data_IF_901883364677
#
_entry.id   IF_901883364677
#
_cell.length_a   1.000
_cell.length_b   1.000
_cell.length_c   1.000
_cell.angle_alpha   90.00
_cell.angle_beta   90.00
_cell.angle_gamma   90.00
#
_symmetry.space_group_name_H-M   'P 1'
#
loop_
_entity.id
_entity.type
_entity.pdbx_description
1 polymer ?
#
# COMPACT_ATOMS: atom_id res chain seq x y z
N UNK A 1 -24.63 6.01 22.24
CA UNK A 1 -23.70 6.31 21.80
C UNK A 1 -23.96 5.41 20.28
N UNK A 2 -24.35 4.10 19.93
CA UNK A 2 -24.64 3.41 18.69
C UNK A 2 -25.50 4.35 17.86
N UNK A 3 -26.57 5.13 18.67
CA UNK A 3 -27.56 5.80 17.79
C UNK A 3 -26.93 7.55 17.14
N UNK A 4 -26.33 7.94 17.68
CA UNK A 4 -25.22 9.21 17.62
C UNK A 4 -24.24 8.60 16.22
N UNK A 5 -23.72 7.37 16.03
CA UNK A 5 -22.99 7.16 15.43
C UNK A 5 -23.64 6.71 14.19
N UNK A 6 -24.63 6.20 13.97
CA UNK A 6 -25.03 6.09 13.05
C UNK A 6 -26.50 7.30 12.19
N UNK A 7 -26.24 8.63 12.86
CA UNK A 7 -27.06 9.67 12.49
C UNK A 7 -25.74 10.54 11.50
N UNK A 8 -24.41 10.30 12.78
CA UNK A 8 -23.29 11.21 11.81
C UNK A 8 -23.23 10.17 10.39
N UNK A 9 -23.25 8.49 10.56
CA UNK A 9 -22.85 7.86 9.05
C UNK A 9 -23.67 8.12 8.19
N UNK A 10 -25.03 8.48 8.54
CA UNK A 10 -26.03 8.82 7.65
C UNK A 10 -25.91 10.25 7.32
N UNK A 11 -25.52 11.00 7.51
CA UNK A 11 -24.97 12.42 7.78
C UNK A 11 -23.78 12.72 6.23
N UNK A 12 -22.95 11.54 6.70
CA UNK A 12 -21.68 11.52 6.11
C UNK A 12 -21.98 10.72 4.62
N UNK A 13 -23.25 10.17 4.88
CA UNK A 13 -23.12 8.96 3.72
C UNK A 13 -24.35 10.17 2.41
N UNK A 14 -25.13 10.78 3.18
CA UNK A 14 -25.99 12.41 2.12
C UNK A 14 -25.22 13.00 1.86
N UNK A 15 -23.65 13.45 2.48
CA UNK A 15 -23.31 14.58 1.92
C UNK A 15 -21.94 14.11 0.83
N UNK A 16 -22.22 12.50 1.16
CA UNK A 16 -21.08 12.33 0.12
C UNK A 16 -21.53 11.63 -1.50
N UNK A 17 -22.74 11.83 -1.62
CA UNK A 17 -23.59 11.66 -2.46
C UNK A 17 -23.68 12.60 -3.63
N UNK A 18 -24.33 13.69 -2.48
CA UNK A 18 -24.56 15.15 -3.11
C UNK A 18 -23.35 16.08 -3.56
N UNK A 19 -22.02 15.73 -2.60
CA UNK A 19 -20.91 16.46 -3.08
C UNK A 19 -19.62 15.93 -4.32
N UNK A 20 -20.29 14.74 -5.11
CA UNK A 20 -19.47 13.72 -6.14
C UNK A 20 -19.39 14.80 -6.85
N UNK A 21 -20.09 15.66 -7.45
CA UNK A 21 -20.21 16.61 -8.78
C UNK A 21 -18.74 17.85 -8.04
N UNK A 22 -18.47 18.30 -7.14
CA UNK A 22 -17.41 19.03 -6.92
C UNK A 22 -16.54 18.76 -5.58
N UNK A 23 -15.40 17.80 -5.47
CA UNK A 23 -15.18 17.34 -4.12
C UNK A 23 -14.50 18.85 -3.18
N UNK A 24 -15.05 19.98 -2.82
CA UNK A 24 -14.96 20.31 -2.28
C UNK A 24 -14.69 20.20 -0.64
N UNK A 25 -13.52 20.84 0.23
CA UNK A 25 -13.43 20.49 1.58
C UNK A 25 -14.63 21.14 2.65
N UNK A 26 -14.50 20.40 3.44
CA UNK A 26 -15.93 20.75 4.52
C UNK A 26 -16.00 22.41 4.78
N UNK A 27 -14.32 22.45 5.14
CA UNK A 27 -13.70 23.69 4.70
C UNK A 27 -14.41 24.97 4.09
N UNK A 28 -14.19 24.71 2.14
CA UNK A 28 -14.69 25.17 1.53
C UNK A 28 -16.57 24.99 1.61
N UNK A 29 -17.16 24.28 2.11
CA UNK A 29 -18.34 24.33 2.53
C UNK A 29 -18.84 25.21 3.49
N UNK A 30 -18.18 25.49 4.57
CA UNK A 30 -18.12 26.30 5.72
C UNK A 30 -18.11 27.39 5.58
N UNK A 31 -17.20 28.14 4.10
CA UNK A 31 -16.64 29.38 3.56
C UNK A 31 -18.16 29.57 2.87
N UNK A 32 -18.41 28.85 2.34
CA UNK A 32 -19.74 29.39 0.75
C UNK A 32 -20.58 29.69 1.60
N UNK A 33 -21.27 28.94 2.32
CA UNK A 33 -22.35 29.29 3.56
C UNK A 33 -22.56 30.48 4.47
N UNK A 34 -21.10 31.08 4.61
CA UNK A 34 -20.56 31.85 5.47
C UNK A 34 -20.05 32.02 6.93
N UNK A 35 -20.07 30.56 7.31
CA UNK A 35 -19.66 30.10 8.42
C UNK A 35 -18.19 30.19 9.03
N UNK A 36 -17.44 30.49 8.11
CA UNK A 36 -16.10 30.92 8.87
C UNK A 36 -15.62 31.37 7.47
N UNK A 37 -14.82 32.39 7.23
CA UNK A 37 -14.70 33.63 6.73
C UNK A 37 -12.64 33.14 6.48
N UNK A 38 -12.45 33.62 5.11
CA UNK A 38 -10.83 33.79 5.07
C UNK A 38 -9.85 33.24 6.13
N UNK A 39 -9.03 32.48 5.63
CA UNK A 39 -7.73 32.28 6.54
C UNK A 39 -8.28 31.34 7.90
N UNK A 40 -9.48 30.91 8.50
CA UNK A 40 -9.67 30.44 9.33
C UNK A 40 -9.32 29.08 9.54
N UNK A 41 -8.69 28.48 11.10
CA UNK A 41 -7.95 27.42 11.25
C UNK A 41 -9.09 26.62 12.36
N UNK A 42 -9.17 25.30 12.10
CA UNK A 42 -8.86 24.27 11.13
C UNK A 42 -9.18 24.26 9.71
N UNK A 43 -8.71 24.03 9.25
CA UNK A 43 -9.15 23.88 7.60
C UNK A 43 -9.47 21.86 8.05
N UNK A 44 -10.78 21.22 7.40
CA UNK A 44 -10.98 20.12 7.95
C UNK A 44 -11.88 19.96 6.20
N UNK A 45 -11.05 18.16 5.69
CA UNK A 45 -11.51 17.72 4.61
C UNK A 45 -11.71 16.52 5.10
N UNK A 46 -13.07 15.35 4.60
CA UNK A 46 -13.42 14.55 4.78
C UNK A 46 -12.73 13.78 3.28
N UNK A 47 -12.17 12.26 3.34
CA UNK A 47 -11.96 11.22 2.62
C UNK A 47 -11.82 10.31 3.02
N UNK A 48 -12.26 9.40 1.64
CA UNK A 48 -12.54 8.15 1.82
C UNK A 48 -12.40 6.96 0.50
N UNK A 49 -12.27 5.90 0.48
CA UNK A 49 -12.10 4.75 -0.21
C UNK A 49 -13.17 3.67 -0.28
N UNK A 50 -13.70 3.21 -0.83
CA UNK A 50 -14.43 1.93 -1.06
C UNK A 50 -13.64 0.56 -2.62
N UNK A 51 -13.61 -0.08 -2.06
CA UNK A 51 -13.00 -0.94 -2.77
C UNK A 51 -13.77 -2.80 -2.87
N UNK A 52 -14.68 -2.57 -3.90
CA UNK A 52 -14.90 -3.99 -4.00
C UNK A 52 -14.48 -4.80 -5.17
N UNK A 53 -14.30 -6.46 -4.36
CA UNK A 53 -13.29 -7.12 -5.53
C UNK A 53 -14.27 -8.30 -5.58
N UNK A 54 -14.35 -9.23 -7.23
CA UNK A 54 -14.48 -9.98 -7.22
C UNK A 54 -13.63 -11.21 -7.78
N UNK A 55 -13.28 -12.65 -7.22
CA UNK A 55 -12.28 -13.41 -7.04
C UNK A 55 -12.56 -14.57 -7.75
N UNK A 56 -12.29 -15.15 -9.16
CA UNK A 56 -12.25 -16.34 -9.78
C UNK A 56 -11.15 -17.13 -10.03
N UNK A 57 -10.86 -18.50 -8.94
CA UNK A 57 -10.01 -19.04 -9.32
C UNK A 57 -10.38 -20.64 -10.11
N UNK A 58 -9.21 -20.99 -10.89
CA UNK A 58 -8.92 -22.11 -11.55
C UNK A 58 -8.23 -22.98 -10.90
N UNK A 59 -8.36 -23.36 -9.67
CA UNK A 59 -7.30 -24.32 -8.73
C UNK A 59 -7.31 -25.18 -9.33
N UNK A 60 -5.89 -25.89 -8.85
CA UNK A 60 -4.38 -26.89 -8.92
C UNK A 60 -4.86 -28.06 -8.33
N UNK A 61 -3.83 -27.85 -6.63
CA UNK A 61 -4.21 -28.62 -5.59
C UNK A 61 -4.82 -27.68 -4.75
N UNK A 62 -4.57 -27.26 -4.21
CA UNK A 62 -5.39 -26.25 -3.24
C UNK A 62 -6.62 -25.56 -3.83
N UNK A 63 -7.53 -26.00 -3.01
CA UNK A 63 -9.33 -25.30 -2.86
C UNK A 63 -9.09 -23.66 -2.31
N UNK A 64 -9.36 -22.46 -3.37
CA UNK A 64 -9.39 -21.63 -2.76
C UNK A 64 -10.92 -21.15 -2.70
N UNK A 65 -11.82 -20.92 -3.34
CA UNK A 65 -13.17 -20.14 -3.25
C UNK A 65 -13.47 -19.14 -4.30
N UNK A 66 -14.91 -18.85 -5.11
CA UNK A 66 -14.89 -17.62 -5.88
C UNK A 66 -15.54 -16.87 -4.89
N UNK A 67 -15.41 -15.45 -5.10
CA UNK A 67 -16.01 -14.65 -4.23
C UNK A 67 -16.25 -13.35 -4.50
N UNK A 68 -17.51 -12.62 -3.51
CA UNK A 68 -16.66 -11.01 -4.01
C UNK A 68 -16.76 -10.41 -2.25
N UNK A 69 -15.75 -9.59 -2.32
CA UNK A 69 -14.80 -9.23 -1.41
C UNK A 69 -14.95 -7.55 -0.80
N UNK A 70 -14.57 -7.23 0.12
CA UNK A 70 -15.02 -5.75 0.37
C UNK A 70 -13.56 -5.33 1.18
N UNK A 71 -12.75 -5.43 -0.16
CA UNK A 71 -11.34 -5.20 0.49
C UNK A 71 -10.73 -3.83 1.47
N UNK A 72 -11.65 -2.73 0.72
CA UNK A 72 -11.37 -1.54 1.84
C UNK A 72 -12.74 -0.93 1.22
N UNK A 73 -12.98 -0.15 2.64
CA UNK A 73 -13.91 0.50 3.42
C UNK A 73 -13.38 1.34 4.14
N UNK A 74 -12.65 2.63 3.76
CA UNK A 74 -12.17 3.77 4.53
C UNK A 74 -12.82 4.82 4.86
N UNK A 75 -12.52 5.31 5.80
CA UNK A 75 -13.01 6.61 6.13
C UNK A 75 -12.18 7.77 7.19
N UNK A 76 -11.53 9.43 6.76
CA UNK A 76 -10.69 9.57 7.16
C UNK A 76 -11.52 10.68 7.37
N UNK A 77 -10.45 11.64 8.62
CA UNK A 77 -9.92 13.06 8.56
C UNK A 77 -8.70 13.87 7.81
N UNK A 78 -8.70 14.88 7.55
CA UNK A 78 -7.89 15.45 7.70
C UNK A 78 -7.72 16.65 7.39
N UNK A 79 -6.96 17.59 7.94
CA UNK A 79 -6.88 18.88 8.08
C UNK A 79 -5.34 19.74 8.42
N UNK A 80 -5.69 20.74 8.44
CA UNK A 80 -4.59 21.81 9.19
C UNK A 80 -4.73 22.42 10.45
N UNK A 81 -4.25 22.49 11.54
CA UNK A 81 -4.57 23.12 12.75
C UNK A 81 -4.40 24.55 13.21
N UNK A 82 -3.00 24.82 12.32
CA UNK A 82 -2.19 26.38 11.80
C UNK A 82 -1.34 25.82 10.49
N UNK A 83 -0.89 27.18 10.29
CA UNK A 83 -0.16 26.74 8.72
C UNK A 83 1.46 26.02 9.34
N UNK A 84 1.50 25.46 10.19
CA UNK A 84 2.75 24.17 10.56
C UNK A 84 2.19 22.97 10.59
N UNK A 85 0.97 22.93 11.43
CA UNK A 85 0.80 21.61 11.71
C UNK A 85 -0.74 21.15 10.84
N UNK A 86 -0.28 19.57 10.44
CA UNK A 86 -1.80 19.19 10.05
C UNK A 86 -1.76 17.63 10.49
N UNK A 87 -3.25 17.06 10.36
CA UNK A 87 -3.59 15.74 10.98
C UNK A 87 -4.13 15.04 9.78
N UNK A 88 -3.99 13.51 9.96
CA UNK A 88 -4.71 12.69 9.28
C UNK A 88 -5.27 12.06 10.35
N UNK A 89 -6.61 11.58 10.34
CA UNK A 89 -7.51 10.07 10.95
C UNK A 89 -7.77 9.31 10.34
N UNK A 90 -7.50 7.83 9.48
CA UNK A 90 -8.42 7.11 8.66
C UNK A 90 -8.18 5.83 9.32
N UNK A 91 -9.32 5.37 9.27
CA UNK A 91 -9.80 3.86 9.57
C UNK A 91 -10.27 2.73 8.61
N UNK A 92 -9.84 1.69 8.33
CA UNK A 92 -10.61 1.22 7.79
C UNK A 92 -11.78 -0.24 8.25
N UNK A 93 -12.83 -0.06 7.37
CA UNK A 93 -14.09 -1.16 7.92
C UNK A 93 -14.66 -2.15 7.41
N UNK A 94 -13.55 -2.78 6.83
CA UNK A 94 -13.53 -3.81 5.53
C UNK A 94 -13.39 -5.17 6.34
N UNK A 95 -12.54 -5.34 7.22
CA UNK A 95 -12.39 -6.51 7.75
C UNK A 95 -12.86 -6.85 9.02
N UNK A 96 -13.21 -7.94 9.49
CA UNK A 96 -13.70 -8.13 11.17
C UNK A 96 -12.87 -7.01 11.91
N UNK A 97 -13.46 -6.16 12.07
CA UNK A 97 -13.32 -5.36 13.23
C UNK A 97 -12.79 -3.86 12.72
N UNK A 98 -12.38 -2.85 13.50
CA UNK A 98 -11.89 -1.43 12.54
C UNK A 98 -10.34 -1.30 13.27
N UNK A 99 -10.03 -1.16 12.00
CA UNK A 99 -7.99 -1.25 11.80
C UNK A 99 -8.10 0.48 11.52
N UNK A 100 -6.84 0.72 12.51
CA UNK A 100 -6.38 2.03 12.27
C UNK A 100 -5.55 2.20 10.45
N UNK A 101 -5.54 3.02 10.08
CA UNK A 101 -4.80 2.92 8.89
C UNK A 101 -3.99 4.10 9.03
N UNK A 102 -4.34 5.67 9.28
CA UNK A 102 -3.51 6.85 9.18
C UNK A 102 -3.76 7.40 10.53
N UNK A 103 -3.13 7.66 11.68
CA UNK A 103 -3.45 8.38 12.63
C UNK A 103 -2.29 8.99 13.07
N UNK A 104 -2.17 10.27 12.42
CA UNK A 104 -0.49 11.17 12.48
C UNK A 104 -0.77 12.74 13.25
N UNK A 105 -0.09 13.29 13.62
CA UNK A 105 0.08 14.22 13.97
C UNK A 105 1.64 14.49 12.30
N UNK A 106 1.02 15.77 12.14
CA UNK A 106 2.64 16.60 11.29
C UNK A 106 2.96 17.85 11.48
N UNK A 107 4.05 18.08 11.25
CA UNK A 107 4.39 19.38 11.44
C UNK A 107 5.83 20.08 10.43
N UNK A 108 5.37 21.35 9.92
CA UNK A 108 6.63 21.58 9.06
C UNK A 108 7.56 21.78 10.34
N UNK A 109 8.89 21.43 9.60
CA UNK A 109 10.08 21.60 10.46
C UNK A 109 11.44 21.54 9.49
N UNK A 110 12.30 22.91 9.42
CA UNK A 110 13.37 22.63 8.88
C UNK A 110 13.67 22.38 7.46
N UNK A 111 12.35 22.94 6.61
CA UNK A 111 11.99 22.78 5.37
C UNK A 111 11.59 21.12 4.76
N UNK A 112 11.51 20.11 5.68
CA UNK A 112 10.78 18.78 6.18
C UNK A 112 9.54 18.86 6.74
N UNK A 113 9.19 17.70 6.83
CA UNK A 113 7.83 17.27 7.80
C UNK A 113 8.47 15.98 8.77
N UNK A 114 7.94 16.53 10.05
CA UNK A 114 8.22 15.81 11.36
C UNK A 114 6.78 14.88 11.29
N UNK A 115 6.97 13.84 11.21
CA UNK A 115 5.31 13.23 11.75
C UNK A 115 5.48 12.59 13.13
N UNK A 116 4.53 11.94 13.93
CA UNK A 116 4.19 11.11 14.90
C UNK A 116 2.76 10.91 15.09
N UNK A 117 3.11 9.54 14.97
CA UNK A 117 1.80 8.63 15.65
C UNK A 117 2.01 7.12 13.92
N UNK A 118 0.78 6.47 13.63
CA UNK A 118 0.58 5.81 13.11
C UNK A 118 0.89 5.90 10.97
N UNK A 119 1.49 5.63 10.90
CA UNK A 119 2.17 5.77 9.58
C UNK A 119 2.80 4.76 8.82
N UNK A 120 3.32 4.98 7.46
CA UNK A 120 3.97 3.75 6.61
C UNK A 120 5.32 3.82 7.07
N UNK A 121 6.12 2.66 7.57
CA UNK A 121 7.47 2.37 7.36
C UNK A 121 8.00 2.98 6.19
N UNK A 122 8.81 3.87 5.84
CA UNK A 122 9.44 4.25 4.97
C UNK A 122 10.76 3.67 3.91
N UNK A 123 9.66 2.30 3.66
CA UNK A 123 10.38 0.98 2.60
C UNK A 123 9.25 0.63 1.59
N UNK A 124 10.10 0.72 0.06
CA UNK A 124 9.71 0.23 -0.86
C UNK A 124 8.86 1.09 -1.43
N UNK A 125 8.68 1.62 -2.66
CA UNK A 125 7.83 2.47 -4.09
C UNK A 125 6.49 2.04 -3.78
N UNK A 126 6.25 0.47 -4.45
CA UNK A 126 4.96 -0.06 -3.94
C UNK A 126 4.06 -0.35 -3.47
N UNK A 127 5.16 -0.13 -1.84
CA UNK A 127 4.59 -0.20 -0.67
C UNK A 127 3.62 1.14 -0.20
N UNK A 128 5.12 2.14 -0.62
CA UNK A 128 4.37 3.73 -0.25
C UNK A 128 3.77 4.04 -1.64
N UNK A 129 3.57 3.65 -2.47
CA UNK A 129 2.47 4.05 -3.30
C UNK A 129 0.80 3.69 -2.76
N UNK A 130 -0.05 4.65 -2.73
CA UNK A 130 -0.87 4.87 -2.22
C UNK A 130 -1.93 3.11 -3.00
N UNK A 131 -3.21 2.69 -1.65
CA UNK A 131 -4.03 1.90 -2.64
C UNK A 131 -4.74 2.12 -4.27
N UNK A 132 -5.07 3.38 -3.76
CA UNK A 132 -5.62 4.15 -5.16
C UNK A 132 -5.01 4.07 -6.18
N UNK A 133 -3.73 3.99 -6.73
CA UNK A 133 -2.63 4.49 -7.34
C UNK A 133 -1.89 3.59 -7.81
N UNK A 134 -2.15 2.39 -7.09
CA UNK A 134 -1.17 1.07 -8.10
C UNK A 134 -1.90 0.46 -9.19
N UNK A 135 -0.65 0.15 -9.74
CA UNK A 135 -1.67 -0.70 -11.01
C UNK A 135 -2.31 -1.36 -11.31
N UNK A 136 -2.16 -2.65 -10.25
CA UNK A 136 -2.78 -4.11 -10.16
C UNK A 136 -3.50 -4.02 -8.93
N UNK A 137 -4.91 -4.82 -9.09
CA UNK A 137 -5.17 -5.15 -7.51
C UNK A 137 -4.78 -4.92 -6.72
N UNK A 138 -3.55 -5.80 -6.48
CA UNK A 138 -2.61 -5.97 -5.38
C UNK A 138 -1.58 -5.70 -5.58
N UNK A 139 -0.77 -5.37 -4.58
CA UNK A 139 0.83 -5.09 -4.81
C UNK A 139 1.08 -6.44 -4.63
N UNK A 140 2.78 -6.24 -5.39
CA UNK A 140 3.42 -7.65 -5.58
C UNK A 140 3.77 -8.27 -4.43
N UNK A 141 4.46 -9.26 -4.28
CA UNK A 141 4.21 -10.68 -3.31
C UNK A 141 5.39 -9.87 -2.62
N UNK A 142 6.50 -9.33 -3.20
CA UNK A 142 8.00 -9.08 -2.28
C UNK A 142 7.61 -7.94 -1.94
N UNK A 143 7.05 -6.76 -1.83
CA UNK A 143 6.67 -5.75 -1.28
C UNK A 143 5.86 -6.35 -0.11
N UNK A 144 4.71 -6.93 0.10
CA UNK A 144 3.76 -7.54 0.63
C UNK A 144 4.43 -7.96 1.70
N UNK A 145 5.61 -8.74 1.53
CA UNK A 145 5.81 -9.81 2.92
C UNK A 145 7.54 -9.02 3.14
N UNK A 146 7.97 -8.35 2.49
CA UNK A 146 9.11 -7.38 3.12
C UNK A 146 9.39 -6.06 3.99
N UNK A 147 8.11 -4.82 2.79
CA UNK A 147 8.00 -3.96 3.69
C UNK A 147 6.95 -3.87 4.43
N UNK A 148 7.36 -3.44 5.44
CA UNK A 148 6.41 -3.38 6.34
C UNK A 148 5.08 -2.77 6.43
N UNK A 149 4.08 -2.45 6.42
CA UNK A 149 2.60 -1.70 6.72
C UNK A 149 3.31 -0.54 7.81
N UNK A 150 1.81 -0.33 7.75
CA UNK A 150 1.96 0.97 8.44
C UNK A 150 2.10 0.76 10.56
N UNK A 151 3.43 1.41 11.27
CA UNK A 151 3.59 1.30 12.85
C UNK A 151 3.22 2.67 13.32
N UNK A 152 3.80 2.70 14.64
CA UNK A 152 3.80 3.80 15.58
C UNK A 152 5.01 4.21 15.71
N UNK A 153 4.97 5.52 15.31
CA UNK A 153 6.36 5.86 15.38
C UNK A 153 6.49 7.43 15.47
N UNK A 154 7.79 8.02 15.05
CA UNK A 154 8.40 9.06 14.65
C UNK A 154 8.67 9.36 13.54
N UNK A 155 8.74 9.86 12.69
CA UNK A 155 9.36 10.04 11.24
C UNK A 155 9.99 11.45 10.78
N UNK A 156 10.66 11.82 10.46
CA UNK A 156 11.28 12.54 9.31
C UNK A 156 11.26 12.37 7.53
N UNK A 157 10.42 13.67 7.03
CA UNK A 157 10.64 13.86 5.58
C UNK A 157 11.49 14.48 4.57
N UNK A 158 12.10 14.62 4.38
CA UNK A 158 12.34 15.65 3.39
C UNK A 158 12.49 15.32 2.11
N UNK A 159 11.58 16.32 1.08
CA UNK A 159 11.77 15.90 -0.26
C UNK A 159 12.00 17.79 -1.36
N UNK A 160 12.72 17.62 -2.05
CA UNK A 160 13.86 18.57 -2.63
C UNK A 160 13.36 18.33 -4.11
N UNK A 161 12.26 18.29 -4.62
CA UNK A 161 12.12 18.43 -5.81
C UNK A 161 12.60 16.90 -6.80
N UNK A 162 14.18 16.82 -6.45
CA UNK A 162 14.95 16.00 -7.48
C UNK A 162 15.42 14.70 -6.69
N UNK A 163 15.11 14.84 -5.19
CA UNK A 163 15.58 13.97 -4.43
C UNK A 163 14.70 13.77 -2.65
N UNK A 164 14.77 12.91 -2.37
CA UNK A 164 14.08 12.65 -1.00
C UNK A 164 14.64 11.82 -0.02
N UNK A 165 14.44 11.92 1.32
CA UNK A 165 14.73 11.41 2.82
C UNK A 165 13.68 10.94 3.79
N UNK A 166 13.36 9.86 3.97
CA UNK A 166 12.46 9.31 4.92
C UNK A 166 13.16 8.61 5.55
N UNK A 167 12.31 8.75 7.03
CA UNK A 167 13.34 8.34 8.40
C UNK A 167 12.12 8.11 9.66
N UNK A 168 12.35 6.99 10.10
CA UNK A 168 11.48 6.75 10.98
C UNK A 168 12.11 5.81 12.46
N UNK A 169 11.40 6.06 13.42
CA UNK A 169 12.00 5.07 14.66
C UNK A 169 10.73 4.68 15.24
N UNK A 170 9.94 3.43 14.71
CA UNK A 170 8.78 3.37 14.96
C UNK A 170 9.11 1.62 15.99
N UNK A 171 7.76 1.12 16.87
CA UNK A 171 7.26 0.47 17.35
C UNK A 171 6.25 -0.35 17.01
N UNK A 172 5.52 -1.17 17.57
CA UNK A 172 4.38 -1.91 16.95
C UNK A 172 3.47 -1.11 16.38
N UNK A 173 2.32 -1.96 15.67
CA UNK A 173 1.14 -1.22 15.14
C UNK A 173 0.29 -0.74 15.88
N UNK A 174 -0.98 0.27 15.78
CA UNK A 174 -1.95 0.77 16.22
C UNK A 174 -2.82 -0.52 16.65
N UNK A 175 -3.14 -1.05 17.95
CA UNK A 175 -3.89 -1.98 18.40
C UNK A 175 -3.27 -3.29 18.30
N UNK A 176 -2.19 -3.52 18.20
CA UNK A 176 -1.40 -4.36 18.57
C UNK A 176 -0.82 -4.69 19.77
N UNK A 177 -1.80 -5.92 20.64
CA UNK A 177 -1.70 -6.47 22.08
C UNK A 177 -1.06 -7.66 22.30
N UNK A 178 0.51 -7.33 22.61
CA UNK A 178 0.87 -8.55 23.01
C UNK A 178 1.81 -8.35 24.19
N UNK A 179 2.05 -9.53 24.97
CA UNK A 179 2.57 -9.34 25.85
C UNK A 179 4.11 -9.41 25.61
N UNK A 180 4.88 -8.66 26.60
CA UNK A 180 6.73 -8.43 26.53
C UNK A 180 6.49 -6.95 26.03
N UNK A 181 8.07 -6.77 26.28
CA UNK A 181 8.19 -5.77 24.99
C UNK A 181 8.38 -5.35 23.91
N UNK A 182 8.38 -4.02 23.41
CA UNK A 182 7.62 -3.78 22.07
C UNK A 182 9.39 -3.72 21.46
N UNK A 183 9.03 -4.11 20.26
CA UNK A 183 10.16 -4.23 19.73
C UNK A 183 10.44 -2.78 18.43
N UNK A 184 11.88 -2.28 18.57
CA UNK A 184 11.64 -1.09 18.21
C UNK A 184 12.97 -1.23 16.98
N UNK A 185 12.59 -0.30 15.69
CA UNK A 185 12.50 -0.36 14.80
C UNK A 185 13.05 1.01 14.13
N UNK A 186 14.08 0.94 13.27
CA UNK A 186 14.55 2.45 12.36
C UNK A 186 14.36 1.95 11.49
N UNK A 187 13.97 2.76 10.49
CA UNK A 187 14.06 2.85 8.75
C UNK A 187 14.37 4.31 8.25
N UNK A 188 15.15 4.03 7.02
CA UNK A 188 15.46 5.05 6.40
C UNK A 188 15.20 4.58 4.87
N UNK A 189 14.55 5.62 3.89
CA UNK A 189 14.72 5.73 2.62
C UNK A 189 15.12 6.87 2.12
N UNK A 190 16.08 6.67 0.44
CA UNK A 190 16.43 7.64 0.03
C UNK A 190 16.12 7.21 -1.64
N UNK A 191 15.61 9.13 -1.81
CA UNK A 191 15.81 8.60 -3.33
C UNK A 191 15.82 9.68 -3.88
N UNK A 192 16.36 9.33 -5.71
CA UNK A 192 16.50 10.66 -6.52
C UNK A 192 15.43 10.75 -8.02
N UNK A 193 15.58 11.67 -8.82
CA UNK A 193 14.94 12.01 -9.70
C UNK A 193 16.24 12.64 -10.82
N UNK A 194 17.40 11.16 -11.42
CA UNK A 194 18.20 12.11 -12.28
C UNK A 194 17.93 13.12 -13.38
N UNK A 195 16.41 12.62 -14.02
CA UNK A 195 15.40 13.41 -14.28
C UNK A 195 14.13 13.04 -14.21
N UNK A 196 13.48 14.44 -14.21
CA UNK A 196 12.25 14.74 -13.54
C UNK A 196 11.83 16.19 -14.55
N UNK A 197 11.50 15.97 -15.09
CA UNK A 197 10.37 16.73 -16.71
C UNK A 197 9.38 16.55 -16.71
N UNK A 198 8.86 17.28 -17.81
CA UNK A 198 6.57 17.32 -18.13
C UNK A 198 7.30 15.84 -18.94
N UNK A 199 8.23 15.31 -19.82
CA UNK A 199 8.44 14.39 -20.74
C UNK A 199 8.63 13.07 -20.01
N UNK A 200 9.18 13.71 -19.33
CA UNK A 200 10.24 11.95 -18.50
C UNK A 200 10.45 12.47 -17.02
N UNK A 201 10.65 11.24 -16.53
CA UNK A 201 11.04 10.99 -15.34
C UNK A 201 12.02 9.19 -15.06
N UNK A 202 12.77 10.03 -14.51
CA UNK A 202 13.68 8.47 -13.77
C UNK A 202 13.89 8.81 -12.67
N UNK A 203 13.34 7.22 -11.95
CA UNK A 203 13.62 7.72 -10.15
C UNK A 203 14.51 6.02 -9.46
N UNK A 204 15.29 6.61 -8.66
CA UNK A 204 16.20 5.47 -8.13
C UNK A 204 16.09 5.39 -6.67
N UNK A 205 15.83 4.65 -6.07
CA UNK A 205 15.73 4.97 -4.44
C UNK A 205 16.39 3.34 -3.74
N UNK A 206 16.36 3.68 -2.72
CA UNK A 206 17.25 3.09 -1.83
C UNK A 206 16.89 2.84 -0.10
N UNK A 207 16.32 1.62 0.30
CA UNK A 207 15.84 1.78 1.72
C UNK A 207 15.76 0.52 2.43
N UNK A 208 16.13 0.74 3.75
CA UNK A 208 17.11 0.00 4.90
C UNK A 208 15.93 -0.26 6.45
N UNK A 209 15.86 -0.83 6.94
CA UNK A 209 14.75 -1.05 7.97
C UNK A 209 16.03 -1.90 8.99
N UNK A 210 16.03 -1.66 9.84
CA UNK A 210 16.82 -2.64 11.20
C UNK A 210 15.57 -2.75 12.38
N UNK A 211 14.87 -3.83 12.60
CA UNK A 211 14.39 -4.25 13.87
C UNK A 211 15.14 -5.18 14.95
N UNK A 212 15.14 -4.39 16.16
CA UNK A 212 15.30 -5.51 17.59
C UNK A 212 13.85 -5.82 17.89
N UNK A 213 13.76 -7.35 18.27
CA UNK A 213 13.36 -8.20 18.73
C UNK A 213 13.61 -9.40 19.89
N UNK A 214 14.31 -9.02 20.56
CA UNK A 214 14.78 -9.95 21.29
C UNK A 214 13.93 -10.34 22.48
N UNK A 215 12.90 -9.45 23.05
CA UNK A 215 11.28 -9.61 23.69
C UNK A 215 10.24 -10.27 22.81
N UNK A 216 10.40 -10.42 21.63
CA UNK A 216 9.46 -10.55 20.58
C UNK A 216 9.68 -11.46 19.29
N UNK A 217 10.17 -12.99 20.10
CA UNK A 217 11.07 -13.82 19.63
C UNK A 217 10.54 -14.56 18.38
N UNK A 218 9.30 -14.40 17.76
CA UNK A 218 8.46 -14.87 17.36
C UNK A 218 8.15 -14.24 15.29
N UNK A 219 8.90 -14.54 14.71
CA UNK A 219 8.58 -14.01 13.08
C UNK A 219 7.70 -15.05 11.76
N UNK A 220 6.87 -14.16 11.33
CA UNK A 220 6.30 -15.51 10.41
C UNK A 220 6.53 -14.56 9.16
N UNK A 221 6.72 -15.05 7.74
CA UNK A 221 6.43 -14.88 6.34
C UNK A 221 5.48 -15.12 5.60
N UNK A 222 4.79 -14.47 5.09
CA UNK A 222 3.11 -15.50 4.39
C UNK A 222 2.61 -14.73 3.53
N UNK A 223 2.49 -15.38 2.36
CA UNK A 223 1.67 -13.99 1.31
C UNK A 223 0.32 -14.79 0.04
N UNK A 224 -0.16 -14.49 0.08
CA UNK A 224 -1.72 -14.91 -1.12
C UNK A 224 -1.40 -14.58 -2.17
N UNK A 225 -1.28 -15.29 -3.44
CA UNK A 225 -1.37 -15.13 -4.85
C UNK A 225 -1.10 -13.76 -5.40
N UNK A 226 -0.90 -13.00 -4.77
CA UNK A 226 -1.39 -11.46 -5.06
C UNK A 226 -2.84 -11.10 -5.48
N UNK A 227 -3.73 -12.20 -4.53
CA UNK A 227 -5.27 -11.87 -5.03
C UNK A 227 -5.91 -12.37 -3.57
N UNK A 228 -6.86 -11.59 -2.71
CA UNK A 228 -7.61 -11.69 -1.55
C UNK A 228 -8.94 -11.74 -1.66
N UNK A 229 -9.69 -12.15 -2.58
CA UNK A 229 -11.24 -12.59 -2.69
C UNK A 229 -11.37 -14.11 -2.30
N UNK A 230 -10.71 -14.62 -1.61
CA UNK A 230 -10.53 -15.74 -1.32
C UNK A 230 -10.89 -16.46 0.02
N UNK A 231 -10.87 -17.26 1.05
CA UNK A 231 -10.92 -17.60 2.12
C UNK A 231 -9.11 -17.45 3.15
N UNK A 232 -8.83 -16.35 2.60
CA UNK A 232 -7.02 -16.35 3.28
C UNK A 232 -6.00 -17.63 3.16
N UNK A 233 -6.06 -18.10 1.40
CA UNK A 233 -5.36 -18.93 1.28
C UNK A 233 -4.06 -18.27 0.96
N UNK A 234 -3.16 -18.92 1.53
CA UNK A 234 -1.66 -18.75 1.40
C UNK A 234 -0.35 -19.72 0.80
N UNK A 235 -0.22 -19.61 -0.30
CA UNK A 235 0.36 -20.48 -1.10
C UNK A 235 1.87 -20.84 -0.37
N UNK A 236 2.42 -19.60 0.00
CA UNK A 236 4.10 -19.44 0.67
C UNK A 236 3.92 -18.98 2.35
N UNK A 237 4.18 -19.89 3.45
CA UNK A 237 4.42 -19.20 4.30
C UNK A 237 5.69 -20.18 5.08
N UNK A 238 6.48 -19.55 6.05
CA UNK A 238 7.57 -19.96 6.90
C UNK A 238 6.43 -20.86 7.65
N UNK A 239 5.73 -20.50 8.39
CA UNK A 239 5.97 -20.70 9.83
C UNK A 239 5.79 -19.57 10.61
N UNK A 240 6.12 -20.28 11.87
CA UNK A 240 6.82 -19.36 12.74
C UNK A 240 8.16 -19.98 12.90
N UNK A 241 9.23 -18.79 12.93
CA UNK A 241 10.53 -18.33 12.77
C UNK A 241 10.91 -18.32 14.38
N UNK A 242 11.38 -18.98 15.19
CA UNK A 242 11.85 -18.98 16.59
C UNK A 242 12.93 -18.14 16.96
N UNK A 243 13.04 -17.80 18.45
CA UNK A 243 14.06 -16.84 18.60
C UNK A 243 14.66 -15.85 17.96
N UNK A 244 14.09 -14.68 17.42
CA UNK A 244 14.64 -13.70 16.95
C UNK A 244 15.07 -12.96 17.47
N UNK A 245 16.37 -12.56 17.19
CA UNK A 245 17.39 -11.42 18.22
C UNK A 245 16.59 -9.89 17.15
N UNK A 246 16.98 -10.10 16.05
CA UNK A 246 16.65 -8.94 15.06
C UNK A 246 16.35 -9.15 13.65
N UNK A 247 15.69 -8.38 12.69
CA UNK A 247 15.98 -8.29 11.48
C UNK A 247 16.60 -7.10 11.24
N UNK A 248 16.89 -7.44 9.43
CA UNK A 248 17.07 -6.41 8.95
C UNK A 248 16.59 -6.57 7.50
N UNK A 249 16.23 -5.38 7.14
CA UNK A 249 16.26 -5.61 5.61
C UNK A 249 16.23 -4.11 4.68
N UNK A 250 16.58 -5.06 3.30
CA UNK A 250 17.26 -4.01 2.67
C UNK A 250 15.90 -4.14 1.27
N UNK A 251 15.89 -2.70 0.53
CA UNK A 251 15.42 -2.31 -0.60
C UNK A 251 15.83 -1.73 -1.57
N UNK A 252 15.63 -1.90 -2.93
CA UNK A 252 16.46 -1.18 -4.69
C UNK A 252 15.10 -1.30 -4.96
N UNK A 253 15.21 0.17 -5.45
CA UNK A 253 13.82 0.77 -6.11
C UNK A 253 14.47 1.61 -7.53
N UNK A 254 13.35 1.20 -8.67
CA UNK A 254 14.07 1.74 -10.08
C UNK A 254 12.63 2.06 -10.95
N UNK A 255 12.24 3.12 -11.27
CA UNK A 255 11.30 3.30 -11.90
C UNK A 255 11.54 4.28 -12.98
N UNK A 256 11.08 4.57 -14.59
CA UNK A 256 11.15 5.01 -15.40
C UNK A 256 9.34 5.43 -16.02
N UNK A 257 9.02 6.70 -16.09
CA UNK A 257 8.12 6.82 -17.35
C UNK A 257 8.52 8.16 -18.35
N UNK A 258 7.81 8.04 -19.37
CA UNK A 258 8.01 8.83 -20.60
C UNK A 258 6.13 8.72 -20.83
N UNK A 259 6.04 10.17 -20.98
CA UNK A 259 4.03 10.17 -21.46
C UNK A 259 3.37 9.10 -20.96
N UNK A 260 2.99 8.46 -21.36
CA UNK A 260 1.53 7.34 -20.83
C UNK A 260 2.44 5.84 -20.48
N UNK A 261 3.70 5.97 -21.02
CA UNK A 261 4.39 4.75 -20.71
C UNK A 261 5.11 4.40 -19.40
N UNK A 262 5.03 3.70 -18.33
CA UNK A 262 6.08 4.17 -16.96
C UNK A 262 6.13 2.02 -16.99
N UNK A 263 7.29 2.11 -16.26
CA UNK A 263 8.26 0.81 -15.77
C UNK A 263 8.41 1.26 -13.97
N UNK A 264 8.12 0.38 -13.40
CA UNK A 264 9.03 0.41 -11.88
C UNK A 264 9.05 -1.36 -12.02
N UNK A 265 10.17 -1.36 -10.99
CA UNK A 265 10.98 -2.70 -10.49
C UNK A 265 11.54 -2.17 -8.89
N UNK A 266 11.64 -3.38 -7.90
CA UNK A 266 11.22 -3.10 -7.15
C UNK A 266 12.38 -4.25 -6.66
N UNK A 267 13.21 -4.94 -5.53
CA UNK A 267 14.07 -5.88 -5.29
C UNK A 267 13.76 -5.46 -3.55
N UNK A 268 13.37 -6.33 -2.83
CA UNK A 268 13.80 -6.45 -1.56
C UNK A 268 14.45 -7.97 -0.84
N UNK A 269 14.81 -7.77 0.48
CA UNK A 269 15.42 -8.38 1.25
C UNK A 269 15.09 -8.66 2.63
N UNK A 270 15.01 -9.40 3.32
CA UNK A 270 14.80 -9.71 4.84
C UNK A 270 16.12 -10.50 4.65
N UNK A 271 16.91 -9.90 6.00
CA UNK A 271 18.11 -11.05 6.97
C UNK A 271 17.45 -11.20 8.23
N UNK A 272 17.32 -12.41 8.74
CA UNK A 272 16.84 -12.60 10.41
C UNK A 272 18.01 -13.44 10.77
N UNK A 273 18.41 -12.71 12.11
CA UNK A 273 19.48 -13.51 12.90
C UNK A 273 18.38 -14.13 14.37
N UNK A 274 18.90 -15.51 14.08
CA UNK A 274 17.81 -16.35 15.14
C UNK A 274 19.22 -17.14 16.02
N UNK A 275 18.75 -17.63 16.91
CA UNK A 275 19.36 -18.87 17.53
C UNK A 275 19.79 -19.99 16.78
N UNK A 276 20.10 -20.14 15.48
CA UNK A 276 20.91 -21.19 14.81
C UNK A 276 21.07 -21.28 13.32
N UNK A 277 19.92 -20.75 12.88
CA UNK A 277 20.24 -20.80 11.10
C UNK A 277 19.80 -19.41 10.24
N UNK A 278 19.53 -18.30 10.78
CA UNK A 278 19.94 -17.10 10.24
C UNK A 278 19.19 -16.87 8.65
N UNK A 279 17.84 -17.27 8.66
CA UNK A 279 17.72 -17.62 7.35
C UNK A 279 17.21 -16.01 6.61
N UNK A 280 17.52 -15.90 4.98
CA UNK A 280 17.33 -14.47 4.15
C UNK A 280 16.03 -15.22 3.53
N UNK A 281 15.45 -14.06 2.86
CA UNK A 281 14.32 -14.16 2.14
C UNK A 281 14.54 -12.92 1.25
N UNK A 282 14.23 -13.26 0.28
CA UNK A 282 14.11 -11.92 -0.98
C UNK A 282 13.02 -12.19 -1.76
N UNK A 283 12.92 -11.60 -2.41
CA UNK A 283 11.64 -11.24 -3.97
C UNK A 283 12.20 -9.64 -4.80
N UNK A 284 11.22 -9.66 -5.70
CA UNK A 284 11.59 -8.92 -6.76
C UNK A 284 10.12 -8.83 -7.80
N UNK A 285 10.10 -7.67 -8.07
CA UNK A 285 9.20 -7.58 -9.23
C UNK A 285 9.25 -6.76 -10.26
N UNK A 286 8.86 -7.08 -11.48
CA UNK A 286 9.15 -5.38 -12.63
C UNK A 286 7.43 -5.73 -13.21
N UNK A 287 7.76 -4.21 -13.48
CA UNK A 287 6.42 -4.22 -13.86
C UNK A 287 6.22 -2.93 -15.21
N UNK A 288 5.11 -3.13 -16.01
CA UNK A 288 5.05 -1.67 -16.89
C UNK A 288 3.81 -1.86 -17.30
N UNK A 289 3.71 -0.47 -17.55
CA UNK A 289 2.01 0.29 -18.29
C UNK A 289 2.08 1.07 -19.24
N UNK A 290 0.82 1.08 -19.91
CA UNK A 290 0.69 1.77 -21.25
C UNK A 290 -0.80 2.65 -20.95
N UNK A 291 -0.47 3.39 -20.67
CA UNK A 291 -2.23 4.44 -20.68
C UNK A 291 -2.75 4.21 -22.61
N UNK A 292 -3.14 4.08 -22.88
CA UNK A 292 -3.92 3.62 -24.06
C UNK A 292 -4.59 5.43 -24.96
N UNK A 293 -5.40 5.61 -23.99
CA UNK A 293 -5.30 7.01 -24.31
C UNK A 293 -4.56 8.11 -24.04
N UNK A 294 -3.58 7.85 -23.54
CA UNK A 294 -2.29 9.03 -23.93
C UNK A 294 -2.04 9.54 -22.63
N UNK A 295 -2.68 9.75 -21.99
CA UNK A 295 -2.51 10.33 -20.17
C UNK A 295 -1.40 9.66 -19.46
N UNK A 296 -0.61 10.19 -18.83
CA UNK A 296 0.23 10.08 -18.25
C UNK A 296 0.28 9.69 -16.20
N UNK A 297 0.86 9.05 -15.60
CA UNK A 297 0.90 8.71 -14.35
C UNK A 297 1.71 9.87 -13.38
N UNK A 298 0.65 10.52 -12.63
CA UNK A 298 1.37 11.02 -12.06
C UNK A 298 2.48 10.39 -10.87
N UNK A 299 3.12 11.53 -10.54
CA UNK A 299 5.10 11.08 -9.96
C UNK A 299 4.98 12.36 -8.74
N UNK A 300 4.65 11.92 -7.49
CA UNK A 300 5.39 13.31 -6.41
C UNK A 300 5.96 12.57 -5.30
N UNK A 301 7.50 13.35 -4.46
CA UNK A 301 7.59 12.80 -3.72
C UNK A 301 8.34 11.51 -3.68
N UNK A 302 8.80 10.59 -4.43
CA UNK A 302 9.06 9.42 -4.26
C UNK A 302 8.32 8.33 -4.97
N UNK A 303 6.91 8.24 -5.21
CA UNK A 303 6.00 7.55 -5.49
C UNK A 303 4.61 7.74 -6.66
N UNK A 304 3.96 6.97 -6.68
CA UNK A 304 3.40 7.18 -8.01
C UNK A 304 2.26 7.38 -7.42
N UNK A 305 1.50 8.06 -8.59
CA UNK A 305 0.11 8.46 -8.13
C UNK A 305 -0.63 8.07 -9.45
N UNK A 306 -2.24 8.30 -9.09
CA UNK A 306 -3.31 7.92 -10.01
C UNK A 306 -3.34 8.55 -11.03
N UNK A 307 -3.68 7.99 -12.50
CA UNK A 307 -4.35 8.72 -13.66
C UNK A 307 -5.40 9.51 -13.71
N UNK A 308 -5.47 10.47 -14.41
CA UNK A 308 -6.58 11.21 -14.28
C UNK A 308 -7.24 11.38 -15.48
N UNK A 309 -7.96 10.82 -16.08
CA UNK A 309 -8.72 11.25 -17.67
C UNK A 309 -8.81 12.60 -17.70
N UNK A 310 -8.57 13.22 -18.95
CA UNK A 310 -8.25 13.86 -19.64
C UNK A 310 -9.81 14.49 -20.55
N UNK A 311 -10.14 13.32 -20.76
CA UNK A 311 -11.88 13.10 -21.79
C UNK A 311 -12.63 12.64 -20.97
N UNK A 312 -13.14 13.24 -19.91
CA UNK A 312 -14.44 12.84 -19.24
C UNK A 312 -15.18 12.28 -19.53
N UNK A 313 -15.63 12.16 -20.79
CA UNK A 313 -16.56 11.24 -21.79
C UNK A 313 -16.10 9.79 -21.69
N UNK A 314 -14.94 9.84 -22.29
CA UNK A 314 -14.21 8.35 -22.88
C UNK A 314 -13.57 7.80 -21.20
N UNK A 315 -13.44 8.37 -20.60
CA UNK A 315 -12.35 8.17 -19.41
C UNK A 315 -10.73 8.19 -19.95
N UNK A 316 -10.33 7.07 -18.81
CA UNK A 316 -8.58 6.96 -19.63
C UNK A 316 -8.81 5.11 -19.15
N UNK A 317 -8.06 4.22 -20.68
CA UNK A 317 -7.51 2.97 -20.28
C UNK A 317 -6.03 2.82 -20.16
N UNK A 318 -5.98 1.80 -19.18
CA UNK A 318 -4.52 1.49 -19.43
C UNK A 318 -4.47 0.17 -19.50
N UNK A 319 -3.61 -0.45 -19.87
CA UNK A 319 -2.95 -1.99 -20.25
C UNK A 319 -1.60 -2.39 -19.05
N UNK A 320 -1.36 -3.27 -18.36
CA UNK A 320 -0.54 -3.75 -18.03
C UNK A 320 0.15 -5.24 -17.50
N UNK A 321 1.72 -5.05 -17.23
CA UNK A 321 1.88 -6.58 -16.98
C UNK A 321 3.31 -6.61 -15.75
N UNK A 322 2.64 -7.51 -15.18
CA UNK A 322 4.21 -7.75 -14.38
C UNK A 322 4.67 -8.76 -14.09
N UNK A 323 5.70 -9.43 -13.81
CA UNK A 323 6.34 -10.24 -13.26
C UNK A 323 6.56 -9.94 -11.21
N UNK A 324 6.34 -11.00 -11.13
CA UNK A 324 7.07 -10.48 -9.57
C UNK A 324 7.40 -12.71 -8.68
N UNK A 325 8.65 -12.50 -8.23
CA UNK A 325 9.21 -13.64 -7.53
C UNK A 325 9.47 -13.14 -6.24
N UNK A 326 8.78 -14.20 -5.47
CA UNK A 326 9.65 -14.28 -3.85
C UNK A 326 9.99 -15.89 -3.40
N UNK A 327 10.93 -15.65 -2.95
CA UNK A 327 11.40 -17.53 -2.24
C UNK A 327 11.55 -17.11 -0.36
N UNK A 328 10.72 -18.03 -0.22
CA UNK A 328 11.06 -17.98 1.52
C UNK A 328 11.45 -19.39 1.80
N UNK A 329 12.30 -20.11 0.39
CA UNK A 329 13.33 -21.71 0.98
C UNK A 329 14.48 -20.85 1.38
N UNK A 330 15.13 -21.01 2.77
CA UNK A 330 16.79 -20.99 3.38
C UNK A 330 16.72 -21.60 4.29
N UNK A 331 17.81 -22.00 5.21
CA UNK A 331 18.34 -22.50 6.19
C UNK A 331 17.41 -23.32 7.00
N UNK A 332 16.58 -24.05 6.59
CA UNK A 332 16.16 -25.12 7.42
C UNK A 332 14.64 -24.64 7.50
N UNK A 333 14.14 -23.36 6.34
CA UNK A 333 12.36 -22.63 6.60
C UNK A 333 12.40 -23.79 4.95
N UNK A 334 11.46 -23.88 4.80
CA UNK A 334 10.61 -24.19 3.49
C UNK A 334 9.23 -23.54 3.76
N UNK A 335 9.27 -22.43 3.17
CA UNK A 335 8.16 -21.25 3.24
C UNK A 335 7.46 -21.53 1.86
N UNK A 336 8.00 -22.00 0.49
CA UNK A 336 7.99 -22.37 -0.52
C UNK A 336 8.70 -21.12 -1.32
N UNK A 337 8.39 -21.48 -3.25
CA UNK A 337 8.81 -20.23 -3.84
C UNK A 337 7.49 -19.60 -4.84
N UNK A 338 7.18 -18.79 -5.05
CA UNK A 338 6.43 -17.94 -5.61
C UNK A 338 6.49 -17.29 -6.86
N UNK A 339 6.37 -17.28 -7.86
CA UNK A 339 6.26 -16.33 -9.36
C UNK A 339 4.70 -16.22 -9.61
N UNK A 340 4.79 -14.95 -10.34
CA UNK A 340 3.21 -14.42 -11.03
C UNK A 340 4.16 -13.97 -12.54
N UNK A 341 3.00 -13.89 -12.94
CA UNK A 341 2.75 -13.02 -14.44
C UNK A 341 1.32 -12.71 -14.37
N UNK A 342 1.17 -11.29 -14.00
CA UNK A 342 0.02 -10.57 -13.69
C UNK A 342 -0.33 -9.84 -15.12
N UNK A 343 -1.16 -9.99 -15.66
CA UNK A 343 -1.89 -8.77 -17.20
C UNK A 343 -2.73 -8.30 -16.33
N UNK A 344 -2.85 -6.68 -16.46
CA UNK A 344 -3.92 -5.94 -15.97
C UNK A 344 -4.51 -5.04 -16.88
N UNK A 345 -5.98 -4.67 -16.86
CA UNK A 345 -6.45 -3.73 -17.30
C UNK A 345 -7.56 -3.01 -16.41
N UNK A 346 -7.19 -1.59 -17.13
CA UNK A 346 -7.93 -0.83 -15.75
C UNK A 346 -8.74 0.20 -16.42
N UNK A 347 -10.08 1.05 -16.20
CA UNK A 347 -10.54 2.14 -16.56
C UNK A 347 -10.40 2.89 -15.83
N UNK A 348 -10.44 4.36 -15.95
CA UNK A 348 -10.42 5.10 -15.21
C UNK A 348 -11.73 6.00 -15.94
N UNK A 349 -12.72 5.76 -14.72
CA UNK A 349 -14.14 6.40 -15.74
C UNK A 349 -14.01 8.17 -15.44
N UNK A 350 -13.18 8.36 -14.27
CA UNK A 350 -13.05 9.52 -13.54
C UNK A 350 -12.10 10.03 -12.60
N UNK A 351 -11.62 10.85 -12.33
CA UNK A 351 -10.56 10.99 -11.00
C UNK A 351 -10.95 10.26 -10.11
N UNK A 352 -11.99 9.59 -9.58
CA UNK A 352 -12.77 8.93 -8.35
C UNK A 352 -13.06 8.04 -8.68
N UNK A 353 -13.35 7.19 -9.85
CA UNK A 353 -13.85 6.32 -10.10
C UNK A 353 -13.01 5.43 -10.85
N UNK A 354 -12.66 3.99 -10.85
CA UNK A 354 -11.64 3.17 -11.59
C UNK A 354 -12.47 1.38 -11.45
N UNK A 355 -11.99 1.00 -12.65
CA UNK A 355 -12.47 -0.38 -12.59
C UNK A 355 -11.25 -1.12 -12.97
N UNK A 356 -11.24 -2.18 -12.83
CA UNK A 356 -9.61 -2.68 -12.79
C UNK A 356 -10.25 -4.45 -13.22
N UNK A 357 -9.58 -4.89 -14.10
CA UNK A 357 -9.24 -6.63 -14.02
C UNK A 357 -7.85 -6.90 -14.57
N UNK A 358 -7.50 -8.01 -13.33
CA UNK A 358 -5.88 -8.75 -13.63
C UNK A 358 -6.43 -10.44 -14.13
N UNK A 359 -5.58 -10.93 -14.80
CA UNK A 359 -5.44 -12.46 -14.45
C UNK A 359 -3.94 -12.76 -14.17
N UNK A 360 -3.89 -13.58 -13.56
CA UNK A 360 -3.01 -14.00 -12.42
C UNK A 360 -2.28 -15.62 -12.71
N UNK A 361 -1.64 -15.58 -13.25
CA UNK A 361 -0.84 -17.15 -13.74
C UNK A 361 0.07 -17.25 -12.68
N UNK A 362 0.18 -18.12 -11.51
CA UNK A 362 0.50 -18.38 -10.57
C UNK A 362 1.48 -19.83 -10.66
N UNK A 363 2.86 -19.86 -9.94
CA UNK A 363 3.47 -21.31 -9.73
C UNK A 363 4.42 -20.93 -8.81
N UNK A 364 4.15 -22.16 -8.15
CA UNK A 364 4.62 -21.96 -6.73
C UNK A 364 5.23 -23.51 -6.33
N UNK A 365 6.16 -23.51 -6.32
CA UNK A 365 6.84 -24.57 -5.95
C UNK A 365 7.44 -24.85 -4.12
N UNK A 366 7.35 -26.10 -3.75
CA UNK A 366 7.34 -26.54 -2.49
C UNK A 366 5.88 -25.92 -1.45
N UNK A 367 5.24 -25.23 -1.75
CA UNK A 367 3.58 -25.09 -1.13
C UNK A 367 3.29 -26.00 0.19
N UNK A 368 4.33 -24.72 0.95
CA UNK A 368 3.26 -25.53 2.53
C UNK A 368 1.42 -25.56 2.61
N UNK A 369 0.84 -24.77 1.68
CA UNK A 369 -0.85 -25.09 1.65
C UNK A 369 -1.03 -26.16 0.77
N UNK A 370 -0.48 -26.82 -0.39
CA UNK A 370 -0.20 -28.56 -1.07
C UNK A 370 0.51 -29.31 -0.12
N UNK A 371 0.55 -29.17 1.17
CA UNK A 371 1.46 -30.27 1.88
C UNK A 371 2.99 -30.31 1.07
N UNK A 372 3.86 -28.84 0.86
CA UNK A 372 4.99 -28.99 0.15
C UNK A 372 4.89 -29.69 -1.46
N UNK A 373 4.09 -29.98 -1.89
CA UNK A 373 3.62 -29.75 -3.39
C UNK A 373 3.67 -29.01 -4.20
N UNK A 374 4.08 -28.57 -5.72
CA UNK A 374 3.82 -27.63 -6.52
C UNK A 374 2.42 -27.02 -6.58
N UNK A 375 2.19 -25.61 -7.16
CA UNK A 375 0.62 -25.28 -7.32
C UNK A 375 0.87 -24.27 -8.33
N UNK A 376 -0.44 -24.47 -9.18
CA UNK A 376 -0.27 -23.69 -10.33
C UNK A 376 -1.86 -22.86 -10.62
N UNK A 377 -2.25 -22.39 -9.90
CA UNK A 377 -3.37 -21.60 -9.78
C UNK A 377 -3.56 -20.66 -10.87
N UNK A 378 -4.42 -20.19 -11.57
CA UNK A 378 -4.83 -18.90 -12.52
C UNK A 378 -6.02 -18.31 -11.75
N UNK A 379 -5.75 -17.48 -11.62
CA UNK A 379 -6.48 -16.29 -10.94
C UNK A 379 -7.26 -15.14 -11.77
N UNK A 380 -8.57 -14.58 -11.64
CA UNK A 380 -9.23 -13.74 -12.89
C UNK A 380 -9.89 -12.76 -11.47
N UNK A 381 -9.93 -11.39 -11.33
CA UNK A 381 -9.68 -10.53 -10.48
C UNK A 381 -10.57 -9.68 -11.16
N UNK A 382 -11.29 -8.53 -10.32
CA UNK A 382 -12.00 -8.04 -10.69
C UNK A 382 -11.67 -6.67 -9.46
N UNK A 383 -11.99 -5.46 -9.96
CA UNK A 383 -12.06 -4.36 -9.16
C UNK A 383 -13.26 -3.01 -9.46
N UNK A 384 -13.80 -2.89 -8.60
CA UNK A 384 -15.06 -1.43 -8.15
C UNK A 384 -14.11 -0.63 -7.71
N UNK A 385 -13.53 1.02 -7.93
CA UNK A 385 -13.12 1.81 -7.03
C UNK A 385 -13.78 2.79 -6.67
N UNK A 386 -13.80 3.22 -5.96
CA UNK A 386 -14.47 4.38 -5.50
C UNK A 386 -13.54 5.61 -4.15
N UNK A 387 -13.25 6.79 -4.81
CA UNK A 387 -12.41 7.73 -3.75
C UNK A 387 -13.04 8.76 -3.69
N UNK A 388 -12.34 9.41 -2.51
CA UNK A 388 -12.97 11.27 -2.65
C UNK A 388 -12.14 11.64 -1.28
#
# INVERSE_FOLDING_TARGET
MKKIFLLALSVIVTLGFSAAANAKGLSDHLRDTGVITENYYPEISVRGRLHLDAGFYDEDNVDFGDGFHTRRARIGVSGKLDPSWSFIIEYDFAEEGTSANHVRLNRKLGGGTLKIGHFHVPMGLNQLTSSNSITFIERASNSNIVADAERLGIGYDYHAGMYGVESMIYGRGMGDKEDGDMPIGVAARVYGNPVYNNEMMIHVGLSAAYEDRKDYDTLGFSDRPEARADADIRLIDTGDILNVDFTFKGGLELAFQRGPFSVEGEYLMVDIDNDGADPKFDGYHVQASYVLTGESRGYRNGVFRGITPENGRLGAWEVAARWSSVDLNDSGVSGGKQENLTLGLNYYATGNVRFMANCIFVDVTDSPAAGGNDDSPNIFLLRAQYSF
#
